data_IF_758188820802
#
_entry.id   IF_758188820802
#
_cell.length_a   1.000
_cell.length_b   1.000
_cell.length_c   1.000
_cell.angle_alpha   90.00
_cell.angle_beta   90.00
_cell.angle_gamma   90.00
#
_symmetry.space_group_name_H-M   'P 1'
#
loop_
_entity.id
_entity.type
_entity.pdbx_description
1 polymer ?
#
# COMPACT_ATOMS: atom_id res chain seq x y z
N UNK A 1 29.68 -10.60 11.79
CA UNK A 1 28.64 -8.69 11.98
C UNK A 1 30.41 -8.21 12.35
N UNK A 2 30.19 -6.33 12.32
CA UNK A 2 30.83 -5.99 12.26
C UNK A 2 30.96 -5.30 13.90
N UNK A 3 32.39 -5.28 14.80
CA UNK A 3 32.29 -4.86 16.20
C UNK A 3 31.37 -3.19 16.31
N UNK A 4 31.39 -2.87 15.13
CA UNK A 4 30.70 -1.27 15.02
C UNK A 4 29.28 -1.46 15.52
N UNK A 5 28.52 -2.65 14.87
CA UNK A 5 26.89 -2.62 15.04
C UNK A 5 26.77 -2.73 16.63
N UNK A 6 25.84 -1.76 16.53
CA UNK A 6 24.51 -1.58 18.05
C UNK A 6 23.80 -3.12 18.51
N UNK A 7 23.64 -3.70 19.25
CA UNK A 7 23.06 -4.71 19.24
C UNK A 7 21.79 -4.57 18.55
N UNK A 8 20.93 -4.02 18.62
CA UNK A 8 19.64 -3.45 18.03
C UNK A 8 19.75 -3.84 16.73
N UNK A 9 20.99 -3.27 15.76
CA UNK A 9 20.98 -3.24 14.47
C UNK A 9 21.24 -4.97 14.09
N UNK A 10 22.04 -5.43 14.66
CA UNK A 10 22.56 -7.22 14.63
C UNK A 10 21.19 -7.82 14.81
N UNK A 11 20.20 -7.37 15.55
CA UNK A 11 18.73 -7.93 15.56
C UNK A 11 18.01 -7.87 15.06
N UNK A 12 17.88 -6.75 13.74
CA UNK A 12 16.98 -6.55 12.66
C UNK A 12 16.80 -7.15 11.53
N UNK A 13 15.38 -7.92 11.66
CA UNK A 13 15.19 -8.56 10.34
C UNK A 13 14.68 -7.74 9.18
N UNK A 14 15.62 -6.93 8.45
CA UNK A 14 14.76 -6.21 7.11
C UNK A 14 13.60 -6.96 6.49
N UNK A 15 12.96 -6.02 6.38
CA UNK A 15 11.58 -6.43 4.98
C UNK A 15 12.78 -7.25 3.55
N UNK A 16 11.94 -7.99 3.14
CA UNK A 16 12.70 -8.23 1.80
C UNK A 16 11.09 -8.49 0.70
N UNK A 17 11.83 -7.04 -0.62
CA UNK A 17 10.74 -7.34 -1.31
C UNK A 17 10.79 -8.30 -2.23
N UNK A 18 9.47 -7.60 -2.89
CA UNK A 18 8.98 -8.92 -4.11
C UNK A 18 10.00 -9.03 -4.79
N UNK A 19 10.51 -10.40 -5.82
CA UNK A 19 11.43 -10.19 -6.82
C UNK A 19 11.20 -9.27 -7.95
N UNK A 20 12.46 -8.51 -8.39
CA UNK A 20 12.65 -7.44 -9.03
C UNK A 20 13.44 -8.45 -10.34
N UNK A 21 12.94 -8.75 -11.65
CA UNK A 21 13.35 -9.54 -12.81
C UNK A 21 14.22 -8.58 -13.57
N UNK A 22 15.79 -8.72 -14.13
CA UNK A 22 15.91 -7.97 -15.08
C UNK A 22 15.51 -8.01 -16.73
N UNK A 23 14.78 -8.48 -16.79
CA UNK A 23 14.06 -9.01 -18.24
C UNK A 23 12.67 -7.93 -18.18
N UNK A 24 12.62 -7.55 -19.33
CA UNK A 24 11.20 -7.17 -19.50
C UNK A 24 10.39 -7.92 -20.11
N UNK A 25 10.94 -9.02 -20.49
CA UNK A 25 9.82 -10.08 -21.09
C UNK A 25 8.77 -10.80 -20.24
N UNK A 26 8.86 -10.88 -19.19
CA UNK A 26 8.12 -11.29 -17.93
C UNK A 26 6.90 -10.37 -17.89
N UNK A 27 5.59 -11.41 -17.64
CA UNK A 27 4.38 -10.76 -16.96
C UNK A 27 4.70 -10.36 -15.59
N UNK A 28 5.05 -9.33 -15.23
CA UNK A 28 5.12 -8.98 -13.79
C UNK A 28 3.80 -8.89 -13.21
N UNK A 29 3.34 -9.76 -12.39
CA UNK A 29 1.95 -9.16 -11.44
C UNK A 29 2.22 -9.24 -9.91
N UNK A 30 3.43 -9.01 -9.26
CA UNK A 30 3.77 -9.68 -8.22
C UNK A 30 4.43 -8.40 -6.83
N UNK A 31 4.20 -7.30 -7.56
CA UNK A 31 4.35 -5.94 -6.64
C UNK A 31 3.68 -5.34 -6.98
N UNK A 32 2.21 -5.29 -7.17
CA UNK A 32 1.00 -4.17 -7.41
C UNK A 32 1.35 -3.08 -7.97
N UNK A 33 2.63 -3.38 -8.83
CA UNK A 33 2.25 -1.53 -9.69
C UNK A 33 1.39 -1.43 -10.74
N UNK A 34 0.71 0.00 -10.79
CA UNK A 34 0.00 0.54 -11.83
C UNK A 34 0.02 -0.62 -13.05
N UNK A 35 -0.74 -1.08 -13.99
CA UNK A 35 -0.96 -1.79 -15.48
C UNK A 35 -0.68 -0.56 -16.46
N UNK A 36 -0.93 0.68 -16.00
CA UNK A 36 -1.27 1.51 -17.18
C UNK A 36 0.01 2.85 -16.45
N UNK A 37 0.49 3.22 -17.33
CA UNK A 37 1.60 4.39 -17.39
C UNK A 37 0.96 5.39 -16.68
N UNK A 38 1.96 6.58 -15.91
CA UNK A 38 1.29 7.44 -15.23
C UNK A 38 0.27 8.82 -16.19
N UNK A 39 -0.34 9.72 -16.26
CA UNK A 39 -0.97 10.90 -16.44
C UNK A 39 0.29 11.05 -17.77
N UNK A 40 -0.53 11.87 -18.84
CA UNK A 40 0.58 12.69 -20.18
C UNK A 40 0.55 13.86 -19.70
N UNK A 41 0.27 14.25 -18.16
CA UNK A 41 0.03 15.35 -17.38
C UNK A 41 1.86 15.51 -16.40
N UNK A 42 1.51 14.04 -15.91
CA UNK A 42 3.20 13.91 -15.62
C UNK A 42 4.23 13.92 -16.49
N UNK A 43 4.00 13.29 -17.47
CA UNK A 43 5.48 13.18 -18.46
C UNK A 43 5.73 14.01 -19.23
N UNK A 44 4.43 15.31 -19.14
CA UNK A 44 4.85 16.69 -19.39
C UNK A 44 5.76 17.50 -18.33
N UNK A 45 5.15 17.25 -17.40
CA UNK A 45 6.22 18.12 -16.09
C UNK A 45 7.30 17.34 -15.65
N UNK A 46 7.63 16.31 -16.56
CA UNK A 46 8.73 15.66 -16.33
C UNK A 46 9.99 16.76 -17.02
N UNK A 47 9.11 16.78 -18.50
CA UNK A 47 10.01 17.20 -19.32
C UNK A 47 10.05 18.94 -19.72
N UNK A 48 9.62 19.49 -18.39
CA UNK A 48 9.62 21.10 -18.17
C UNK A 48 10.32 20.74 -17.17
N UNK A 49 11.22 19.68 -16.68
CA UNK A 49 12.18 19.75 -15.60
C UNK A 49 13.60 20.87 -16.28
N UNK A 50 14.33 22.04 -15.78
CA UNK A 50 15.09 22.63 -15.94
C UNK A 50 16.31 22.27 -15.29
N UNK A 51 17.41 22.67 -16.03
CA UNK A 51 18.45 22.30 -14.61
C UNK A 51 18.77 23.69 -13.96
N UNK A 52 18.23 25.10 -13.80
CA UNK A 52 18.22 25.66 -12.81
C UNK A 52 17.44 25.14 -11.85
N UNK A 53 16.39 24.39 -12.09
CA UNK A 53 15.83 23.47 -10.71
C UNK A 53 16.80 22.52 -10.19
N UNK A 54 17.04 21.55 -10.98
CA UNK A 54 17.85 20.40 -10.72
C UNK A 54 19.64 21.06 -9.40
N UNK A 55 20.09 22.11 -10.03
CA UNK A 55 20.87 22.64 -9.12
C UNK A 55 20.68 23.51 -7.98
N UNK A 56 19.47 23.64 -7.68
CA UNK A 56 18.96 23.99 -6.56
C UNK A 56 18.28 23.04 -5.44
N UNK A 57 18.40 23.19 -4.37
CA UNK A 57 17.37 22.62 -3.01
C UNK A 57 16.16 22.94 -3.70
N UNK A 58 15.22 22.13 -3.49
CA UNK A 58 13.53 22.25 -3.63
C UNK A 58 12.74 22.75 -2.60
N UNK A 59 11.89 22.91 -2.23
CA UNK A 59 10.60 23.18 -1.52
C UNK A 59 10.84 22.27 -0.31
N UNK A 60 11.68 22.77 1.17
CA UNK A 60 11.37 21.59 1.78
C UNK A 60 10.20 21.49 2.70
N UNK A 61 9.16 22.17 2.04
CA UNK A 61 7.53 22.23 2.49
C UNK A 61 7.01 21.53 1.64
N UNK A 62 7.21 21.23 0.06
CA UNK A 62 6.69 21.16 -1.03
C UNK A 62 5.44 21.14 -1.14
N UNK A 63 5.39 23.08 -0.88
CA UNK A 63 3.47 23.55 -0.20
C UNK A 63 2.88 23.57 -1.75
N UNK A 64 3.44 23.63 -2.56
CA UNK A 64 2.86 23.36 -4.16
C UNK A 64 1.48 22.09 -3.87
N UNK A 65 2.58 20.81 -3.84
CA UNK A 65 2.30 19.57 -3.61
C UNK A 65 1.28 19.57 -2.84
N UNK A 66 1.92 19.85 -1.64
CA UNK A 66 0.49 19.79 -0.24
C UNK A 66 -0.85 20.23 -0.63
N UNK A 67 -0.58 21.43 -1.13
CA UNK A 67 -2.18 22.49 -1.80
C UNK A 67 -2.69 21.54 -2.56
N UNK A 68 -2.27 21.30 -3.63
CA UNK A 68 -3.04 20.13 -4.56
C UNK A 68 -3.63 18.77 -3.90
N UNK A 69 -2.95 18.52 -2.80
CA UNK A 69 -3.31 16.96 -2.42
C UNK A 69 -4.63 17.83 -1.25
N UNK A 70 -4.36 18.84 -1.02
CA UNK A 70 -5.38 19.59 0.23
C UNK A 70 -6.52 19.63 -0.56
N UNK A 71 -6.84 19.75 -1.84
CA UNK A 71 -7.42 20.35 -2.74
C UNK A 71 -8.44 19.32 -3.12
N UNK A 72 -7.49 18.14 -3.72
CA UNK A 72 -8.07 16.81 -4.04
C UNK A 72 -8.59 16.11 -3.12
N UNK A 73 -8.66 16.50 -1.81
CA UNK A 73 -9.11 15.81 -0.48
C UNK A 73 -9.91 16.55 0.16
N UNK A 74 -10.01 17.79 -0.08
CA UNK A 74 -11.10 18.77 -0.05
C UNK A 74 -10.98 18.98 2.07
N UNK A 75 -9.23 18.86 2.12
CA UNK A 75 -8.60 19.54 3.43
C UNK A 75 -8.14 20.65 3.40
N UNK A 76 -7.07 21.10 4.77
CA UNK A 76 -6.32 22.25 5.05
C UNK A 76 -5.20 21.71 4.21
N UNK A 77 -4.29 22.51 4.03
CA UNK A 77 -2.53 22.00 3.54
C UNK A 77 -1.74 21.88 4.64
N UNK A 78 -2.41 22.85 6.08
CA UNK A 78 -2.32 22.28 7.42
C UNK A 78 -2.42 20.67 7.54
N UNK A 79 -3.35 19.77 6.89
CA UNK A 79 -3.36 18.52 7.19
C UNK A 79 -2.91 17.37 6.75
N UNK A 80 -1.74 17.91 5.89
CA UNK A 80 -1.35 17.20 4.74
C UNK A 80 0.35 17.39 5.17
N UNK A 81 0.86 15.81 5.45
CA UNK A 81 2.34 16.01 5.59
C UNK A 81 2.58 15.03 3.99
N UNK A 82 3.99 15.16 3.43
CA UNK A 82 4.29 14.72 2.40
C UNK A 82 5.94 13.97 2.77
N UNK A 83 6.35 12.84 1.79
CA UNK A 83 7.47 11.77 2.27
C UNK A 83 7.43 11.44 1.05
N UNK A 84 9.01 10.68 1.13
CA UNK A 84 9.77 9.53 -0.47
C UNK A 84 9.11 8.07 -0.02
N UNK A 85 7.70 8.21 -0.38
CA UNK A 85 6.79 7.09 -0.70
C UNK A 85 6.15 7.03 0.88
N UNK A 86 5.29 6.28 1.10
CA UNK A 86 4.77 6.09 2.55
C UNK A 86 5.28 5.23 3.09
N UNK A 87 6.45 4.63 2.99
CA UNK A 87 7.07 3.95 3.48
C UNK A 87 8.00 5.02 4.52
N UNK A 88 8.49 5.87 4.28
CA UNK A 88 8.98 7.19 4.45
C UNK A 88 7.78 7.88 6.01
N UNK A 89 7.03 7.91 5.03
CA UNK A 89 5.76 8.79 5.69
C UNK A 89 5.72 7.75 7.17
N UNK A 90 4.93 6.45 6.99
CA UNK A 90 4.78 5.48 8.28
C UNK A 90 6.52 5.58 8.76
N UNK A 91 7.55 5.23 8.63
CA UNK A 91 8.42 5.55 9.10
C UNK A 91 8.48 6.83 10.72
N UNK A 92 8.20 7.68 9.84
CA UNK A 92 8.18 8.89 10.46
C UNK A 92 7.15 9.37 11.57
N UNK A 93 5.80 8.14 11.07
CA UNK A 93 4.71 8.06 11.87
C UNK A 93 4.97 7.30 12.95
N UNK A 94 5.70 5.63 12.92
CA UNK A 94 6.15 5.30 14.02
C UNK A 94 6.93 5.81 14.56
N UNK A 95 8.03 6.90 14.62
CA UNK A 95 8.92 7.54 15.21
C UNK A 95 8.38 8.35 16.06
N UNK A 96 7.33 8.80 15.73
CA UNK A 96 6.47 10.17 16.42
C UNK A 96 5.98 9.43 17.27
N UNK A 97 4.55 8.59 17.13
CA UNK A 97 3.52 8.52 17.89
C UNK A 97 3.52 6.90 18.47
N UNK A 98 4.93 5.97 17.82
CA UNK A 98 4.36 4.37 18.11
C UNK A 98 5.39 3.91 18.56
N UNK A 99 6.46 4.50 18.73
CA UNK A 99 7.95 4.59 19.41
C UNK A 99 7.92 4.15 20.98
N UNK A 100 8.04 2.73 21.25
CA UNK A 100 7.65 2.12 22.48
C UNK A 100 6.41 1.95 23.24
N UNK A 101 5.07 2.35 21.82
CA UNK A 101 4.38 1.89 22.15
C UNK A 101 3.46 0.79 22.19
N UNK A 102 2.79 0.55 22.93
CA UNK A 102 1.34 -1.00 22.34
C UNK A 102 0.69 -0.56 20.88
N UNK A 103 1.24 -1.67 19.99
CA UNK A 103 0.88 -1.21 18.87
C UNK A 103 0.21 -2.53 18.41
N UNK A 104 -1.40 -2.58 17.55
CA UNK A 104 -1.87 -3.85 17.10
C UNK A 104 -1.89 -3.72 15.77
N UNK A 105 -1.78 -4.55 15.30
CA UNK A 105 -2.38 -4.92 13.82
C UNK A 105 -2.44 -6.24 13.18
N UNK A 106 -2.87 -6.95 11.49
CA UNK A 106 -3.20 -7.93 11.69
C UNK A 106 -1.69 -8.81 11.52
N UNK A 107 -2.57 -10.07 11.97
CA UNK A 107 -1.36 -10.81 11.41
C UNK A 107 -1.27 -11.56 9.87
N UNK A 108 -2.09 -11.25 9.33
CA UNK A 108 -1.81 -10.80 7.54
C UNK A 108 -2.26 -9.89 6.75
N UNK A 109 -1.40 -8.97 7.27
CA UNK A 109 -0.79 -8.00 6.36
C UNK A 109 -0.02 -7.14 5.60
N UNK A 110 0.30 -6.27 5.74
CA UNK A 110 1.64 -5.58 5.23
C UNK A 110 2.75 -5.67 6.17
N UNK A 111 3.48 -6.53 5.35
CA UNK A 111 4.85 -7.42 6.15
C UNK A 111 6.48 -6.29 6.53
N UNK A 112 5.78 -4.72 6.73
CA UNK A 112 6.84 -3.79 6.88
C UNK A 112 6.46 -3.32 8.14
N UNK A 113 5.40 -3.61 8.49
CA UNK A 113 4.30 -3.35 10.25
C UNK A 113 5.60 -3.68 10.74
N UNK A 114 5.55 -4.96 11.41
CA UNK A 114 6.60 -5.89 12.24
C UNK A 114 7.94 -5.56 12.42
N UNK A 115 8.68 -5.12 10.93
CA UNK A 115 10.00 -4.30 10.70
C UNK A 115 10.25 -3.35 11.50
N UNK A 116 8.95 -2.15 11.29
CA UNK A 116 9.21 -0.94 11.96
C UNK A 116 8.85 -0.83 13.25
N UNK A 117 8.34 -1.53 13.93
CA UNK A 117 7.75 -2.19 15.49
C UNK A 117 9.08 -2.35 16.28
N UNK A 118 9.85 -3.41 15.65
CA UNK A 118 11.07 -3.89 16.02
C UNK A 118 12.08 -2.71 15.81
N UNK A 119 11.95 -1.59 14.83
CA UNK A 119 12.85 -0.57 14.80
C UNK A 119 13.20 0.69 15.50
N UNK A 120 11.69 0.96 16.42
CA UNK A 120 11.22 1.62 16.96
C UNK A 120 10.99 1.30 18.46
N UNK A 121 10.91 0.24 18.40
CA UNK A 121 10.92 -0.26 19.87
C UNK A 121 9.54 -0.69 20.49
N UNK A 122 8.19 -0.53 19.30
CA UNK A 122 6.81 -0.30 19.83
C UNK A 122 6.56 -1.92 20.10
N UNK A 123 5.93 -2.35 20.85
CA UNK A 123 5.18 -3.49 21.71
C UNK A 123 4.10 -3.86 20.65
N UNK A 124 4.27 -4.84 19.62
CA UNK A 124 3.42 -5.03 18.22
C UNK A 124 2.80 -6.56 18.88
N UNK A 125 1.25 -6.30 18.93
CA UNK A 125 0.36 -7.34 19.00
C UNK A 125 0.06 -7.52 17.58
N UNK A 126 -0.18 -8.90 17.08
CA UNK A 126 -0.61 -9.15 15.33
C UNK A 126 -1.86 -9.86 16.08
N UNK A 127 -2.96 -9.38 15.53
CA UNK A 127 -4.50 -9.77 16.01
C UNK A 127 -4.95 -10.91 14.63
N UNK A 128 -4.84 -12.11 15.11
CA UNK A 128 -5.74 -13.57 13.58
C UNK A 128 -7.04 -12.43 13.13
N UNK A 129 -6.66 -12.34 11.87
CA UNK A 129 -7.86 -12.47 10.70
C UNK A 129 -8.70 -13.30 11.08
N UNK A 130 -10.11 -12.96 10.65
CA UNK A 130 -10.94 -14.05 10.73
C UNK A 130 -11.44 -15.46 9.67
N UNK A 131 -11.25 -16.48 9.50
CA UNK A 131 -11.33 -17.73 8.72
C UNK A 131 -11.54 -17.07 7.20
N UNK A 132 -12.05 -16.46 7.12
CA UNK A 132 -12.34 -15.51 5.75
C UNK A 132 -11.60 -14.36 5.56
N UNK A 133 -10.49 -13.71 6.00
CA UNK A 133 -9.95 -12.88 6.28
C UNK A 133 -10.42 -11.91 6.38
N UNK A 134 -11.70 -11.53 6.73
CA UNK A 134 -11.84 -10.48 7.56
C UNK A 134 -11.40 -9.96 8.71
N UNK A 135 -11.25 -9.09 9.11
CA UNK A 135 -11.03 -7.92 10.59
C UNK A 135 -11.82 -8.65 11.96
N UNK A 136 -11.33 -8.98 12.66
CA UNK A 136 -12.00 -9.11 13.58
C UNK A 136 -11.77 -7.69 14.45
N UNK A 137 -13.09 -6.63 14.12
CA UNK A 137 -13.10 -5.58 14.55
C UNK A 137 -13.45 -5.44 16.17
N UNK A 138 -13.99 -6.54 16.92
CA UNK A 138 -14.33 -6.53 18.33
C UNK A 138 -12.87 -6.94 18.90
N UNK A 139 -11.79 -7.88 18.61
CA UNK A 139 -10.49 -7.65 19.09
C UNK A 139 -10.13 -6.46 19.06
N UNK A 140 -9.82 -5.59 18.13
CA UNK A 140 -9.25 -4.73 17.59
C UNK A 140 -10.08 -3.20 19.21
N UNK A 141 -11.11 -3.31 19.05
CA UNK A 141 -11.51 -2.25 19.95
C UNK A 141 -11.52 -2.74 21.72
N UNK A 142 -10.96 -3.65 21.67
CA UNK A 142 -11.38 -4.06 23.52
C UNK A 142 -9.72 -4.44 24.02
N UNK A 143 -8.79 -3.32 23.35
CA UNK A 143 -7.39 -2.83 23.66
C UNK A 143 -7.11 -1.28 24.02
N UNK A 144 -6.06 -0.88 24.44
CA UNK A 144 -5.96 0.57 24.76
C UNK A 144 -4.35 0.63 23.46
N UNK A 145 -4.29 -0.20 23.05
CA UNK A 145 -3.11 -0.20 22.36
C UNK A 145 -3.49 1.20 20.72
N UNK A 146 -2.74 1.55 20.13
CA UNK A 146 -2.69 2.04 18.81
C UNK A 146 -2.54 1.07 17.84
N UNK A 147 -3.66 1.59 16.73
CA UNK A 147 -4.09 0.58 15.74
C UNK A 147 -3.30 1.13 14.47
N UNK A 148 -2.85 0.18 13.83
CA UNK A 148 -2.13 0.37 12.07
C UNK A 148 -2.38 -0.51 11.39
N UNK A 149 -4.18 -0.25 10.60
CA UNK A 149 -4.21 -1.55 9.54
C UNK A 149 -3.78 -0.40 7.96
N UNK A 150 -4.06 -1.44 7.04
CA UNK A 150 -4.08 -1.56 5.76
C UNK A 150 -5.44 -1.59 5.04
N UNK A 151 -5.95 -0.47 4.19
CA UNK A 151 -7.40 -0.20 4.31
C UNK A 151 -7.13 0.03 2.73
N UNK A 152 -7.47 -0.75 1.52
CA UNK A 152 -7.52 -2.05 1.90
C UNK A 152 -6.28 -3.09 1.99
N UNK A 153 -6.46 -3.78 2.66
CA UNK A 153 -5.72 -4.90 3.08
C UNK A 153 -4.78 -5.87 2.52
N UNK A 154 -3.62 -5.79 2.28
CA UNK A 154 -2.26 -6.38 1.97
C UNK A 154 -1.84 -7.70 2.63
N UNK A 155 -2.26 -9.11 2.24
CA UNK A 155 -1.87 -9.00 0.68
C UNK A 155 -3.86 -9.72 0.33
N UNK A 156 -4.86 -9.95 1.38
CA UNK A 156 -6.04 -10.28 1.06
C UNK A 156 -6.95 -9.43 -0.02
N UNK A 157 -6.32 -8.19 -0.07
CA UNK A 157 -7.69 -7.11 -0.58
C UNK A 157 -9.05 -6.64 -0.34
N UNK A 158 -9.23 -7.25 0.85
CA UNK A 158 -10.50 -6.93 1.79
C UNK A 158 -10.46 -5.62 2.24
N UNK A 159 -10.91 -5.49 2.45
CA UNK A 159 -11.24 -3.33 3.22
C UNK A 159 -13.01 -3.45 3.90
N UNK A 160 -12.15 -2.73 5.18
CA UNK A 160 -13.45 -2.28 6.30
C UNK A 160 -14.54 -1.24 5.42
N UNK A 161 -15.50 -0.98 5.81
CA UNK A 161 -16.53 -0.34 5.04
C UNK A 161 -16.44 1.20 6.14
N UNK A 162 -16.54 2.53 6.34
CA UNK A 162 -16.04 3.19 6.68
C UNK A 162 -16.97 3.94 8.18
N UNK A 163 -17.98 3.26 8.29
CA UNK A 163 -19.00 2.81 9.55
C UNK A 163 -17.92 2.13 10.50
N UNK A 164 -17.44 1.00 9.96
CA UNK A 164 -16.73 0.03 11.06
C UNK A 164 -15.29 0.48 11.44
N UNK A 165 -14.46 1.69 10.58
CA UNK A 165 -13.70 2.53 10.74
C UNK A 165 -13.78 3.68 12.11
N UNK A 166 -15.69 4.09 11.87
CA UNK A 166 -15.76 4.92 12.47
C UNK A 166 -15.48 4.66 14.53
N UNK A 167 -16.51 3.19 14.07
CA UNK A 167 -16.74 2.43 14.98
C UNK A 167 -15.18 2.00 16.07
N UNK A 168 -13.64 1.05 15.61
CA UNK A 168 -12.61 1.38 15.92
C UNK A 168 -12.44 3.06 15.88
N UNK A 169 -12.68 4.17 15.49
CA UNK A 169 -11.80 5.24 15.73
C UNK A 169 -12.14 5.96 17.39
N UNK A 170 -13.89 5.47 17.25
CA UNK A 170 -14.64 5.81 18.51
C UNK A 170 -14.46 5.12 19.91
N UNK A 171 -14.01 3.52 19.42
CA UNK A 171 -14.19 2.64 20.50
C UNK A 171 -13.24 3.19 21.92
N UNK A 172 -12.13 4.02 21.01
CA UNK A 172 -11.08 4.85 22.22
C UNK A 172 -10.58 5.99 21.64
N UNK A 173 -10.49 7.23 22.24
CA UNK A 173 -10.23 8.44 21.75
C UNK A 173 -9.02 8.77 22.19
N UNK A 174 -8.46 8.17 22.95
CA UNK A 174 -7.10 8.03 23.66
C UNK A 174 -6.14 7.50 22.78
N UNK A 175 -6.47 6.71 21.87
CA UNK A 175 -6.06 5.86 20.74
C UNK A 175 -5.24 6.41 19.55
N UNK A 176 -4.49 6.37 19.20
CA UNK A 176 -4.40 6.71 17.98
C UNK A 176 -4.39 5.58 16.76
N UNK A 177 -4.93 5.39 15.59
CA UNK A 177 -5.50 4.76 14.45
C UNK A 177 -5.04 5.21 13.51
N UNK A 178 -4.34 4.93 12.75
CA UNK A 178 -3.92 5.02 11.33
C UNK A 178 -4.43 3.72 10.44
N UNK A 179 -5.02 4.29 9.29
CA UNK A 179 -5.64 3.68 8.30
C UNK A 179 -4.42 4.17 6.81
N UNK A 180 -3.62 3.03 6.52
CA UNK A 180 -3.16 2.33 5.45
C UNK A 180 -3.89 2.88 4.35
N UNK A 181 -4.24 3.66 3.44
CA UNK A 181 -4.74 3.26 2.20
C UNK A 181 -3.57 3.23 0.76
N UNK A 182 -2.69 2.84 1.13
CA UNK A 182 -1.82 2.50 0.10
C UNK A 182 -2.28 2.35 -1.20
N UNK A 183 -3.64 1.57 -1.23
CA UNK A 183 -4.38 0.90 -2.41
C UNK A 183 -5.61 1.75 -2.68
N UNK A 184 -5.90 3.03 -2.06
CA UNK A 184 -7.12 3.95 -2.53
C UNK A 184 -6.98 3.92 -3.85
N UNK A 185 -8.53 4.48 -4.61
CA UNK A 185 -9.06 4.17 -5.68
C UNK A 185 -9.43 3.27 -6.15
N UNK A 186 -9.32 2.41 -5.87
CA UNK A 186 -9.75 0.81 -6.59
C UNK A 186 -10.94 0.51 -5.64
N UNK A 187 -11.95 0.66 -4.79
CA UNK A 187 -13.21 0.54 -5.15
C UNK A 187 -13.64 0.83 -3.34
N UNK A 188 -12.59 0.88 -2.39
CA UNK A 188 -12.70 0.69 -0.58
C UNK A 188 -13.50 2.29 -0.65
N UNK A 189 -13.82 2.18 0.41
CA UNK A 189 -14.46 3.85 1.00
C UNK A 189 -13.33 4.07 1.72
N UNK A 190 -12.88 5.68 1.32
CA UNK A 190 -11.55 6.05 2.07
C UNK A 190 -12.29 6.79 3.80
N UNK A 191 -11.71 6.34 4.54
CA UNK A 191 -11.61 7.30 5.92
C UNK A 191 -10.90 8.66 6.18
N UNK A 192 -10.70 9.31 4.60
CA UNK A 192 -9.92 10.58 4.55
C UNK A 192 -11.11 11.58 4.87
N UNK A 193 -12.81 11.69 4.85
CA UNK A 193 -13.82 12.69 5.31
C UNK A 193 -13.82 12.78 6.88
N UNK A 194 -13.31 11.59 7.89
CA UNK A 194 -13.39 11.47 9.19
C UNK A 194 -12.12 12.41 9.68
N UNK A 195 -11.44 12.57 9.32
CA UNK A 195 -10.30 13.20 9.64
C UNK A 195 -10.80 14.98 10.00
N UNK A 196 -11.52 15.23 9.77
CA UNK A 196 -12.45 16.38 9.87
C UNK A 196 -13.20 16.40 11.60
N UNK A 197 -13.64 15.19 12.03
CA UNK A 197 -13.75 14.82 13.33
C UNK A 197 -12.93 14.01 14.36
N UNK A 198 -12.37 13.58 14.07
CA UNK A 198 -11.05 12.59 14.65
C UNK A 198 -9.89 13.25 14.64
N UNK A 199 -9.08 13.65 16.07
CA UNK A 199 -7.96 13.99 16.16
C UNK A 199 -7.30 12.91 16.54
N UNK A 200 -7.48 11.06 16.85
CA UNK A 200 -7.03 9.80 16.86
C UNK A 200 -6.37 9.64 15.95
N UNK A 201 -7.20 10.15 14.22
CA UNK A 201 -6.85 9.34 13.20
C UNK A 201 -5.88 9.88 12.33
N UNK A 202 -5.06 9.27 11.24
CA UNK A 202 -4.12 9.50 10.74
C UNK A 202 -4.43 8.41 9.13
N UNK A 203 -4.73 8.81 8.49
CA UNK A 203 -5.02 7.99 6.66
C UNK A 203 -3.71 8.69 6.03
N UNK A 204 -3.03 7.22 5.53
CA UNK A 204 -1.93 7.63 4.83
C UNK A 204 -1.89 6.89 3.10
N UNK A 205 -1.26 7.31 2.34
CA UNK A 205 -1.40 7.08 1.30
C UNK A 205 0.04 7.10 0.42
N UNK A 206 -0.10 5.96 -0.69
CA UNK A 206 0.80 6.89 -1.37
C UNK A 206 0.48 6.92 -2.97
N UNK A 207 1.06 7.58 -3.95
CA UNK A 207 1.24 7.47 -5.38
C UNK A 207 1.71 6.46 -6.07
N UNK A 208 2.32 5.37 -5.83
CA UNK A 208 3.10 4.11 -6.26
C UNK A 208 1.88 2.97 -6.57
N UNK A 209 0.70 3.29 -6.48
CA UNK A 209 -0.50 2.45 -6.73
C UNK A 209 -1.66 3.13 -7.74
N UNK A 210 -2.11 3.79 -7.17
CA UNK A 210 -3.51 4.65 -7.72
C UNK A 210 -2.70 5.36 -8.78
N UNK A 211 -1.49 6.11 -9.02
CA UNK A 211 -1.32 6.87 -9.69
C UNK A 211 0.01 6.56 -10.89
N UNK A 212 0.35 5.69 -10.87
CA UNK A 212 1.18 4.62 -11.68
C UNK A 212 2.67 4.78 -11.20
N UNK A 213 3.14 5.91 -10.03
CA UNK A 213 3.90 5.99 -9.77
C UNK A 213 5.04 5.52 -8.69
N UNK A 214 5.10 4.45 -9.01
CA UNK A 214 5.93 3.59 -7.59
C UNK A 214 7.15 3.84 -8.12
N UNK A 215 7.88 4.44 -9.33
CA UNK A 215 9.29 4.51 -8.99
C UNK A 215 10.00 6.20 -8.78
N UNK A 216 8.85 6.69 -8.82
CA UNK A 216 8.70 8.53 -7.88
C UNK A 216 8.79 8.50 -6.38
N UNK A 217 8.54 7.48 -5.64
CA UNK A 217 8.55 7.74 -4.50
C UNK A 217 7.91 8.64 -3.66
N UNK A 218 6.35 8.71 -4.04
CA UNK A 218 5.95 9.84 -3.19
C UNK A 218 5.03 9.40 -2.65
N UNK A 219 4.55 9.81 -1.31
CA UNK A 219 3.52 9.08 -0.09
C UNK A 219 3.09 10.48 0.93
N UNK A 220 2.08 10.44 1.45
CA UNK A 220 1.24 11.52 2.21
C UNK A 220 0.48 11.09 3.20
N UNK A 221 0.36 12.10 4.35
CA UNK A 221 -0.17 11.97 5.51
C UNK A 221 -1.58 12.60 5.67
N UNK A 222 -2.84 12.20 5.83
CA UNK A 222 -3.32 13.21 6.41
C UNK A 222 -4.19 12.91 7.66
N UNK A 223 -4.15 14.16 8.46
CA UNK A 223 -4.50 14.14 9.93
C UNK A 223 -5.19 15.70 10.57
N UNK A 224 -5.20 15.58 11.58
CA UNK A 224 -5.46 17.16 12.04
C UNK A 224 -4.41 17.67 12.35
N UNK A 225 -4.10 19.19 12.08
CA UNK A 225 -2.41 19.79 12.39
C UNK A 225 -2.17 19.39 13.65
N UNK A 226 -2.25 19.50 14.63
CA UNK A 226 -1.14 19.09 15.58
C UNK A 226 -0.38 17.50 15.25
N UNK A 227 -1.05 16.32 14.82
CA UNK A 227 -0.33 15.20 14.33
C UNK A 227 0.37 15.32 13.09
N UNK A 228 0.33 16.12 12.01
CA UNK A 228 1.08 16.76 10.79
C UNK A 228 2.47 17.50 11.27
N UNK A 229 2.10 18.51 12.20
CA UNK A 229 3.51 19.25 12.70
C UNK A 229 4.11 18.52 13.83
N UNK A 230 3.42 17.10 14.61
CA UNK A 230 4.60 16.43 14.87
C UNK A 230 5.44 15.38 13.55
N UNK A 231 5.16 14.62 12.97
CA UNK A 231 5.41 14.38 11.58
C UNK A 231 6.40 15.54 11.17
N UNK A 232 6.28 16.60 11.31
CA UNK A 232 7.14 17.69 10.41
C UNK A 232 8.53 17.87 11.25
N UNK A 233 8.21 17.85 12.73
CA UNK A 233 9.01 18.21 13.41
C UNK A 233 10.54 16.59 13.35
N UNK A 234 9.61 15.69 13.18
CA UNK A 234 10.92 14.64 13.04
C UNK A 234 11.05 14.52 11.52
N UNK A 235 10.34 14.36 10.33
CA UNK A 235 11.06 14.92 9.32
C UNK A 235 12.25 16.02 9.01
N UNK A 236 12.06 17.06 10.07
CA UNK A 236 12.99 18.60 10.23
C UNK A 236 14.26 17.69 10.70
N UNK A 237 14.00 17.21 11.72
CA UNK A 237 15.19 16.48 12.56
C UNK A 237 16.00 15.68 11.41
N UNK A 238 15.59 14.75 10.53
CA UNK A 238 15.92 13.54 9.89
C UNK A 238 16.31 14.38 8.34
N UNK A 239 15.38 14.63 7.66
CA UNK A 239 15.82 15.08 6.15
C UNK A 239 14.50 16.16 5.91
N UNK A 240 15.44 17.52 6.07
CA UNK A 240 14.89 19.09 5.70
C UNK A 240 14.11 18.76 4.15
N UNK A 241 14.79 17.66 3.35
CA UNK A 241 14.53 17.93 1.71
C UNK A 241 13.88 16.36 1.24
N UNK A 242 13.37 15.69 1.79
CA UNK A 242 12.82 14.61 1.68
C UNK A 242 12.28 14.02 0.15
N UNK A 243 11.68 15.32 -0.59
CA UNK A 243 11.33 15.11 -1.71
C UNK A 243 11.81 15.73 -2.78
N UNK A 244 12.56 15.38 -4.21
CA UNK A 244 13.50 16.12 -4.87
C UNK A 244 12.27 17.27 -5.79
N UNK A 245 13.11 17.83 -6.73
CA UNK A 245 11.80 19.00 -7.76
C UNK A 245 11.22 18.07 -8.19
N UNK A 246 12.01 17.44 -8.69
CA UNK A 246 11.07 15.95 -10.15
C UNK A 246 9.83 15.14 -9.07
N UNK A 247 10.09 15.09 -8.45
CA UNK A 247 9.02 14.44 -7.53
C UNK A 247 8.15 15.18 -7.45
N UNK A 248 8.14 16.27 -6.71
CA UNK A 248 7.14 17.54 -6.07
C UNK A 248 6.40 17.93 -7.43
N UNK A 249 6.71 18.00 -8.72
CA UNK A 249 6.27 18.39 -10.04
C UNK A 249 5.79 17.52 -10.05
N UNK A 250 6.20 16.34 -10.67
CA UNK A 250 5.48 14.75 -11.22
C UNK A 250 3.78 14.63 -10.40
N UNK A 251 4.44 14.68 -8.88
CA UNK A 251 3.26 14.31 -7.89
C UNK A 251 2.37 15.25 -8.46
N UNK A 252 2.64 16.44 -8.50
CA UNK A 252 1.81 17.74 -8.28
C UNK A 252 0.73 17.69 -9.73
N UNK A 253 1.18 17.53 -10.62
CA UNK A 253 0.92 17.18 -11.96
C UNK A 253 -0.02 16.05 -12.20
N UNK A 254 0.17 14.85 -11.22
CA UNK A 254 -0.55 13.68 -11.21
C UNK A 254 -2.21 13.54 -10.33
N UNK A 255 -1.78 14.38 -9.18
CA UNK A 255 -2.86 14.61 -8.29
C UNK A 255 -4.10 15.91 -8.83
N UNK A 256 -3.47 16.96 -9.58
CA UNK A 256 -4.65 17.86 -10.50
C UNK A 256 -5.22 16.72 -11.64
N UNK A 257 -4.67 15.73 -12.27
CA UNK A 257 -5.28 14.99 -13.11
C UNK A 257 -5.94 13.76 -12.53
N UNK A 258 -7.20 14.45 -12.14
CA UNK A 258 -8.46 13.64 -11.41
C UNK A 258 -8.80 12.46 -12.51
N UNK A 259 -9.50 13.32 -14.00
CA UNK A 259 -9.87 12.44 -14.90
C UNK A 259 -8.94 11.26 -15.09
N UNK A 260 -7.37 11.12 -14.81
CA UNK A 260 -6.90 9.93 -14.89
C UNK A 260 -7.30 9.02 -14.38
N UNK A 261 -7.23 9.80 -12.91
CA UNK A 261 -6.92 8.59 -11.52
C UNK A 261 -8.80 7.56 -12.06
N UNK A 262 -9.30 8.57 -12.20
CA UNK A 262 -10.70 8.05 -12.64
C UNK A 262 -11.11 6.84 -13.06
N UNK A 263 -10.03 7.35 -14.20
CA UNK A 263 -10.46 6.25 -15.80
C UNK A 263 -9.32 5.04 -15.67
N UNK A 264 -8.42 5.67 -14.99
CA UNK A 264 -7.19 4.33 -15.03
C UNK A 264 -7.62 3.52 -13.51
N UNK A 265 -8.72 3.95 -12.68
CA UNK A 265 -9.06 3.03 -11.33
C UNK A 265 -10.41 2.25 -12.01
N UNK A 266 -11.23 2.80 -12.81
CA UNK A 266 -12.01 2.10 -13.81
C UNK A 266 -11.68 1.09 -14.12
N UNK A 267 -10.50 1.13 -15.15
CA UNK A 267 -9.64 -0.24 -15.80
C UNK A 267 -9.40 -1.08 -14.78
N UNK A 268 -8.43 -0.89 -13.76
CA UNK A 268 -8.16 -2.00 -12.91
C UNK A 268 -9.27 -2.77 -12.16
N UNK A 269 -10.77 -1.97 -11.96
CA UNK A 269 -12.03 -2.73 -11.59
C UNK A 269 -12.00 -3.62 -12.52
N UNK A 270 -12.21 -2.87 -13.96
CA UNK A 270 -12.73 -4.02 -14.88
C UNK A 270 -12.32 -5.20 -15.52
N UNK A 271 -10.88 -5.01 -15.23
CA UNK A 271 -9.74 -6.27 -15.41
C UNK A 271 -9.90 -7.25 -14.02
N UNK A 272 -10.03 -6.67 -12.74
CA UNK A 272 -10.03 -7.41 -12.01
C UNK A 272 -11.12 -8.44 -11.91
N UNK A 273 -12.37 -7.99 -12.08
CA UNK A 273 -13.63 -8.65 -12.59
C UNK A 273 -13.70 -9.77 -13.58
N UNK A 274 -12.74 -9.53 -14.58
CA UNK A 274 -12.43 -10.77 -15.48
C UNK A 274 -11.71 -11.51 -14.86
N UNK A 275 -10.49 -11.15 -13.99
CA UNK A 275 -9.89 -11.87 -13.52
C UNK A 275 -10.57 -12.94 -12.25
N UNK A 276 -11.29 -12.44 -11.71
CA UNK A 276 -11.77 -13.36 -10.52
C UNK A 276 -12.87 -13.88 -11.23
N UNK A 277 -13.55 -13.80 -12.31
CA UNK A 277 -14.61 -14.88 -12.83
C UNK A 277 -14.14 -15.29 -13.72
N UNK A 278 -13.05 -15.82 -14.37
CA UNK A 278 -12.30 -16.50 -15.33
C UNK A 278 -11.74 -17.65 -14.30
N UNK A 279 -10.80 -17.20 -13.30
CA UNK A 279 -10.10 -18.13 -12.16
C UNK A 279 -11.27 -18.84 -11.02
N UNK A 280 -12.53 -18.22 -10.72
CA UNK A 280 -13.41 -18.75 -10.34
C UNK A 280 -14.59 -20.10 -10.66
N UNK A 281 -14.10 -19.85 -12.53
CA UNK A 281 -14.79 -20.83 -13.43
C UNK A 281 -13.77 -22.48 -13.72
N UNK A 282 -12.49 -21.77 -13.06
CA UNK A 282 -11.41 -22.90 -12.89
C UNK A 282 -11.21 -23.78 -11.81
N UNK A 283 -12.17 -23.30 -10.76
CA UNK A 283 -11.98 -23.97 -9.23
C UNK A 283 -11.49 -22.93 -8.59
N UNK A 284 -10.78 -21.86 -8.33
CA UNK A 284 -10.39 -20.91 -7.79
C UNK A 284 -10.90 -20.36 -6.52
N UNK A 285 -10.72 -20.05 -5.72
CA UNK A 285 -11.38 -19.10 -4.90
C UNK A 285 -10.76 -17.84 -4.59
N UNK A 286 -11.60 -17.16 -4.89
CA UNK A 286 -10.99 -15.32 -4.83
C UNK A 286 -11.23 -14.97 -3.76
N UNK A 287 -10.33 -14.35 -2.78
CA UNK A 287 -11.65 -13.24 -1.82
C UNK A 287 -11.52 -11.92 -2.41
N UNK A 288 -12.90 -11.43 -2.00
CA UNK A 288 -13.87 -10.13 -2.11
C UNK A 288 -12.18 -8.79 -2.13
N UNK A 289 -11.97 -8.10 -3.55
CA UNK A 289 -10.72 -7.53 -3.51
C UNK A 289 -11.52 -5.67 -3.69
N UNK A 290 -10.85 -4.67 -2.77
CA UNK A 290 -11.31 -3.30 -3.32
C UNK A 290 -9.81 -3.18 -3.55
N UNK A 291 -8.86 -3.59 -3.82
CA UNK A 291 -7.30 -3.36 -4.40
C UNK A 291 -6.99 -3.24 -5.73
N UNK A 292 -5.91 -3.25 -6.16
CA UNK A 292 -5.06 -3.76 -7.61
C UNK A 292 -4.28 -4.52 -7.62
N UNK A 293 -5.10 -5.74 -7.05
CA UNK A 293 -4.67 -7.25 -7.20
C UNK A 293 -5.75 -8.07 -5.98
N UNK A 294 -5.51 -9.51 -6.50
CA UNK A 294 -6.52 -10.66 -6.34
C UNK A 294 -5.48 -11.87 -5.11
N UNK A 295 -6.61 -11.86 -4.58
CA UNK A 295 -5.60 -13.01 -3.46
C UNK A 295 -6.77 -14.47 -3.61
N UNK A 296 -5.14 -15.89 -4.46
CA UNK A 296 -6.46 -16.72 -4.82
C UNK A 296 -5.68 -17.70 -4.07
N UNK A 297 -6.68 -18.92 -4.18
CA UNK A 297 -6.01 -20.17 -4.13
C UNK A 297 -7.28 -21.28 -4.86
N UNK A 298 -6.73 -22.55 -5.16
CA UNK A 298 -7.36 -23.37 -5.78
C UNK A 298 -7.47 -24.05 -5.07
N UNK A 299 -8.58 -24.76 -5.29
CA UNK A 299 -9.38 -25.70 -4.09
C UNK A 299 -8.96 -27.00 -3.97
N UNK A 300 -7.79 -27.57 -4.90
CA UNK A 300 -7.53 -28.48 -4.87
C UNK A 300 -5.75 -28.36 -5.10
N UNK A 301 -5.18 -27.86 -5.87
CA UNK A 301 -3.91 -27.33 -6.53
C UNK A 301 -2.96 -27.01 -5.10
N UNK A 302 -1.89 -27.45 -4.72
CA UNK A 302 -0.66 -26.42 -3.95
C UNK A 302 -0.80 -25.23 -4.30
N UNK A 303 -0.91 -24.17 -3.47
CA UNK A 303 -0.04 -23.01 -3.84
C UNK A 303 1.05 -22.71 -4.47
N UNK A 304 2.05 -23.64 -3.97
CA UNK A 304 3.37 -23.67 -4.45
C UNK A 304 3.78 -24.20 -6.11
N UNK A 305 2.95 -25.20 -5.89
CA UNK A 305 3.21 -26.01 -7.51
C UNK A 305 2.90 -24.62 -8.46
N UNK A 306 1.35 -24.16 -8.19
CA UNK A 306 0.94 -23.01 -9.42
C UNK A 306 1.65 -22.09 -9.65
N UNK A 307 2.30 -21.57 -8.04
CA UNK A 307 3.54 -20.70 -8.22
C UNK A 307 4.61 -21.08 -9.27
N UNK A 308 5.22 -22.07 -9.31
CA UNK A 308 6.24 -22.78 -9.53
C UNK A 308 6.02 -22.68 -11.39
N UNK A 309 4.25 -23.05 -11.49
CA UNK A 309 3.98 -23.77 -12.72
C UNK A 309 4.21 -22.28 -13.71
N UNK A 310 3.35 -21.01 -13.18
CA UNK A 310 3.42 -19.52 -13.71
C UNK A 310 4.63 -18.97 -13.62
N UNK A 311 6.05 -19.11 -12.67
CA UNK A 311 7.39 -19.01 -12.83
C UNK A 311 7.47 -19.36 -14.28
N UNK A 312 8.04 -20.78 -14.43
CA UNK A 312 8.28 -21.05 -15.52
C UNK A 312 7.93 -20.87 -17.04
N UNK A 313 6.59 -20.32 -16.95
CA UNK A 313 5.85 -19.50 -18.03
C UNK A 313 5.94 -18.35 -18.14
N UNK A 314 7.11 -18.10 -17.42
CA UNK A 314 7.06 -16.22 -17.19
C UNK A 314 6.57 -15.08 -16.69
N UNK A 315 5.34 -15.63 -15.72
CA UNK A 315 4.12 -14.81 -15.31
C UNK A 315 5.02 -14.89 -13.29
N UNK A 316 4.97 -13.06 -13.05
CA UNK A 316 5.31 -13.60 -11.83
C UNK A 316 4.21 -12.96 -10.73
N UNK A 317 4.37 -14.19 -9.94
CA UNK A 317 2.95 -14.08 -8.36
C UNK A 317 3.94 -13.70 -7.42
N UNK A 318 2.74 -13.13 -5.78
CA UNK A 318 3.24 -13.36 -5.01
C UNK A 318 2.83 -14.56 -4.45
N UNK A 319 3.71 -15.34 -3.45
CA UNK A 319 3.61 -15.83 -2.49
C UNK A 319 4.22 -16.02 -1.00
N UNK A 320 3.68 -16.56 0.12
CA UNK A 320 4.31 -16.67 1.51
C UNK A 320 4.36 -17.97 1.70
N UNK A 321 5.01 -18.63 2.77
CA UNK A 321 5.70 -19.51 3.27
C UNK A 321 4.87 -19.67 4.77
N UNK A 322 4.09 -18.80 4.77
CA UNK A 322 3.46 -18.42 6.17
C UNK A 322 2.46 -19.68 6.12
N UNK A 323 2.06 -20.21 6.85
CA UNK A 323 1.46 -21.39 7.72
C UNK A 323 -0.31 -21.15 7.00
N UNK A 324 -0.83 -20.47 7.12
CA UNK A 324 -1.89 -19.56 7.14
C UNK A 324 -2.36 -19.38 5.49
N UNK A 325 -1.57 -19.22 4.87
CA UNK A 325 -1.46 -18.28 3.50
C UNK A 325 -0.83 -18.77 2.65
N UNK A 326 0.00 -20.60 2.80
CA UNK A 326 1.09 -20.68 1.98
C UNK A 326 0.07 -21.34 0.53
N UNK A 327 -0.87 -21.76 0.64
CA UNK A 327 -1.76 -22.10 -0.66
C UNK A 327 -2.63 -20.90 -1.11
N UNK A 328 -2.31 -19.92 -0.93
CA UNK A 328 -2.37 -18.61 -1.31
C UNK A 328 -1.70 -17.66 -2.80
N UNK A 329 -1.70 -17.19 -3.35
CA UNK A 329 -1.46 -16.40 -4.75
C UNK A 329 -2.04 -14.93 -4.61
N UNK A 330 -1.02 -13.84 -4.33
CA UNK A 330 -1.36 -12.82 -4.53
C UNK A 330 -0.85 -12.34 -6.25
N UNK A 331 -1.83 -12.18 -6.75
CA UNK A 331 -1.81 -11.83 -8.49
C UNK A 331 -2.12 -9.99 -8.80
N UNK A 332 -0.97 -9.35 -8.67
CA UNK A 332 -1.50 -7.83 -9.53
C UNK A 332 -2.32 -7.99 -10.64
N UNK A 333 -3.58 -7.07 -10.50
CA UNK A 333 -4.43 -6.66 -12.04
C UNK A 333 -3.45 -5.55 -12.75
N UNK A 334 -3.03 -6.77 -13.63
CA UNK A 334 -2.23 -6.13 -15.05
C UNK A 334 -3.02 -5.56 -15.86
N UNK A 335 -2.57 -5.22 -17.12
CA UNK A 335 -3.48 -4.60 -18.34
C UNK A 335 -4.51 -6.02 -18.81
N UNK A 336 -5.79 -5.60 -19.63
CA UNK A 336 -6.64 -6.70 -20.10
C UNK A 336 -5.78 -7.58 -21.16
N UNK A 337 -4.70 -7.86 -21.56
CA UNK A 337 -3.88 -8.68 -22.54
C UNK A 337 -2.71 -9.37 -21.65
N UNK A 338 -2.51 -8.91 -20.35
CA UNK A 338 -2.04 -9.65 -19.49
C UNK A 338 -2.70 -10.54 -18.16
N UNK A 339 -4.05 -9.86 -18.22
CA UNK A 339 -4.78 -10.76 -17.64
C UNK A 339 -5.36 -11.92 -18.21
N UNK A 340 -5.82 -11.56 -19.69
CA UNK A 340 -6.70 -12.77 -20.45
C UNK A 340 -5.08 -13.91 -20.79
N UNK A 341 -4.15 -13.68 -20.73
CA UNK A 341 -2.92 -14.50 -20.92
C UNK A 341 -2.31 -15.57 -20.09
N UNK A 342 -2.62 -14.49 -18.64
CA UNK A 342 -2.82 -15.40 -17.29
C UNK A 342 -3.64 -16.56 -17.14
N UNK A 343 -5.23 -16.26 -17.72
CA UNK A 343 -6.07 -17.25 -17.63
C UNK A 343 -5.96 -18.13 -18.54
N UNK A 344 -5.21 -17.62 -19.39
CA UNK A 344 -4.98 -19.00 -20.65
C UNK A 344 -4.16 -19.89 -19.66
N UNK A 345 -2.88 -19.29 -19.49
CA UNK A 345 -1.74 -20.12 -18.78
C UNK A 345 -2.49 -20.72 -17.69
N UNK A 346 -3.21 -20.29 -15.97
CA UNK A 346 -3.82 -20.64 -15.18
C UNK A 346 -4.54 -22.00 -16.03
N UNK A 347 -5.35 -21.90 -16.92
CA UNK A 347 -6.41 -23.03 -17.53
C UNK A 347 -5.61 -24.04 -18.05
N UNK A 348 -4.56 -24.13 -18.40
CA UNK A 348 -3.42 -25.23 -18.61
C UNK A 348 -3.02 -25.68 -17.93
N UNK A 349 -2.57 -24.98 -16.83
CA UNK A 349 -2.25 -25.89 -15.07
C UNK A 349 -3.20 -26.43 -14.77
N UNK A 350 -4.43 -25.82 -14.61
CA UNK A 350 -5.28 -26.99 -13.83
C UNK A 350 -5.67 -28.53 -14.91
N UNK A 351 -5.52 -27.42 -16.13
CA UNK A 351 -5.72 -28.77 -17.10
C UNK A 351 -5.06 -29.72 -17.14
N UNK A 352 -3.40 -30.11 -17.15
CA UNK A 352 -2.72 -30.65 -16.93
C UNK A 352 -2.61 -31.68 -15.47
N UNK A 353 -3.03 -31.23 -14.69
CA UNK A 353 -3.05 -32.14 -13.06
C UNK A 353 -4.50 -33.01 -13.35
N UNK A 354 -5.85 -32.76 -13.91
CA UNK A 354 -6.99 -33.43 -14.12
C UNK A 354 -6.92 -34.62 -14.67
N UNK A 355 -5.92 -35.00 -15.42
CA UNK A 355 -5.39 -36.59 -16.06
C UNK A 355 -4.99 -36.93 -15.07
#
# INVERSE_FOLDING_TARGET
MSRFWLDKVAGLEPYVPGEQPASDTLIKLNTNEHALPPADAVLTALREITGEQLRRYPDPTAERLRSAIAAAESVSPAQIFVGNGSDEVLAHLWFAFLKGQRVQTLDTTYGFYPVWAALYDADLTEVPVLDDFSVDLEALKNDDAAVVLANPNAPTGRALPRDEIVALVESNRDRLVVIDEAYFGFGAETAVPLVAGYDNLVVTRSLSKSHGLAGLRVGYAIAQAELIEGLNRVKDSFNSYPLDAVAQSAATAAIEDRQWLEAASQSVRDVREVMKTGLEAMGFEVLPSQANFIFIQHNTLPGKHIFDALRSRDILVRRWDKQRIKNWLRVSVGTMAQAEQLLVVMRDIVSAETI
#
